data_IF_034968075092
#
_entry.id   IF_034968075092
#
_cell.length_a   1.000
_cell.length_b   1.000
_cell.length_c   1.000
_cell.angle_alpha   90.00
_cell.angle_beta   90.00
_cell.angle_gamma   90.00
#
_symmetry.space_group_name_H-M   'P 1'
#
loop_
_entity.id
_entity.type
_entity.pdbx_description
1 polymer ?
#
# COMPACT_ATOMS: atom_id res chain seq x y z
N UNK A 1 6.94 -5.51 -14.95
CA UNK A 1 5.34 -6.38 -14.57
C UNK A 1 4.30 -4.93 -14.29
N UNK A 2 2.81 -5.28 -14.69
CA UNK A 2 1.99 -4.67 -13.50
C UNK A 2 0.74 -5.57 -13.63
N UNK A 3 -0.37 -5.33 -13.05
CA UNK A 3 -1.77 -6.38 -12.54
C UNK A 3 -3.17 -5.72 -12.90
N UNK A 4 -3.91 -6.02 -12.91
CA UNK A 4 -5.13 -5.59 -13.01
C UNK A 4 -5.53 -6.68 -11.84
N UNK A 5 -6.09 -6.14 -10.75
CA UNK A 5 -6.85 -6.74 -9.78
C UNK A 5 -8.50 -6.94 -10.02
N UNK A 6 -9.69 -7.64 -9.78
CA UNK A 6 -10.66 -7.63 -10.58
C UNK A 6 -11.91 -8.10 -9.42
N UNK A 7 -13.21 -8.12 -8.63
CA UNK A 7 -13.86 -8.27 -8.11
C UNK A 7 -15.37 -7.95 -8.93
N UNK A 8 -16.10 -9.18 -9.24
CA UNK A 8 -17.27 -8.91 -10.11
C UNK A 8 -18.52 -8.75 -8.93
N UNK A 9 -18.09 -9.57 -7.62
CA UNK A 9 -19.52 -9.38 -6.65
C UNK A 9 -19.03 -9.34 -5.74
N UNK A 10 -19.53 -9.57 -4.26
CA UNK A 10 -19.38 -9.81 -2.34
C UNK A 10 -19.48 -11.39 -3.10
N UNK A 11 -18.10 -11.76 -1.99
CA UNK A 11 -18.37 -13.37 -1.64
C UNK A 11 -18.04 -14.15 -2.77
N UNK A 12 -17.46 -13.49 -4.11
CA UNK A 12 -16.93 -14.38 -5.17
C UNK A 12 -15.02 -14.44 -5.06
N UNK A 13 -14.30 -14.75 -5.91
CA UNK A 13 -13.08 -14.48 -5.87
C UNK A 13 -12.43 -13.33 -6.38
N UNK A 14 -11.18 -13.31 -5.96
CA UNK A 14 -10.52 -12.29 -6.55
C UNK A 14 -9.74 -12.31 -7.96
N UNK A 15 -10.04 -11.97 -9.44
CA UNK A 15 -9.54 -12.37 -10.34
C UNK A 15 -8.33 -11.38 -10.56
N UNK A 16 -7.18 -12.28 -10.25
CA UNK A 16 -6.26 -10.89 -11.05
C UNK A 16 -5.21 -11.41 -11.84
N UNK A 17 -4.81 -10.66 -13.50
CA UNK A 17 -4.10 -10.85 -14.02
C UNK A 17 -3.25 -9.95 -14.48
N UNK A 18 -2.24 -10.98 -14.80
CA UNK A 18 -0.81 -10.84 -14.80
C UNK A 18 -0.48 -10.40 -16.21
N UNK A 19 0.15 -8.73 -16.05
CA UNK A 19 0.64 -8.24 -17.12
C UNK A 19 1.78 -7.95 -17.36
N UNK A 20 2.49 -7.87 -18.49
CA UNK A 20 3.82 -7.55 -18.90
C UNK A 20 3.91 -6.37 -20.00
N UNK A 21 4.94 -5.66 -19.53
CA UNK A 21 5.00 -4.75 -20.66
C UNK A 21 6.33 -4.85 -21.56
N UNK A 22 6.02 -4.97 -22.83
CA UNK A 22 7.14 -5.48 -23.31
C UNK A 22 7.40 -4.12 -24.58
N UNK A 23 8.63 -3.85 -24.61
CA UNK A 23 9.12 -2.68 -25.94
C UNK A 23 10.37 -3.14 -26.25
N UNK A 24 10.60 -2.40 -27.62
CA UNK A 24 12.01 -2.93 -28.48
C UNK A 24 12.09 -1.53 -29.21
N UNK A 25 13.40 -1.49 -29.55
CA UNK A 25 13.66 -0.71 -30.54
C UNK A 25 15.19 -0.89 -31.32
N UNK A 26 14.96 -2.58 -32.13
CA UNK A 26 15.77 -3.14 -32.58
C UNK A 26 16.11 -2.80 -34.21
N UNK A 27 14.85 -1.99 -34.53
CA UNK A 27 14.88 -1.69 -36.03
C UNK A 27 13.86 -3.15 -36.97
N UNK A 28 13.70 -3.60 -36.24
CA UNK A 28 13.26 -5.27 -36.90
C UNK A 28 11.86 -5.43 -35.68
N UNK A 29 10.65 -5.19 -36.51
CA UNK A 29 9.36 -5.88 -36.31
C UNK A 29 9.34 -7.21 -35.75
N UNK A 30 8.99 -7.07 -34.79
CA UNK A 30 8.57 -9.05 -34.36
C UNK A 30 7.04 -9.35 -34.94
N UNK A 31 7.04 -10.19 -35.74
CA UNK A 31 5.07 -10.24 -36.34
C UNK A 31 5.12 -11.77 -36.05
N UNK A 32 3.35 -11.66 -35.35
CA UNK A 32 3.08 -12.94 -34.44
C UNK A 32 4.32 -13.80 -34.08
N UNK A 33 5.27 -13.50 -32.78
CA UNK A 33 5.94 -14.41 -32.37
C UNK A 33 5.32 -14.87 -31.25
N UNK A 34 5.86 -15.96 -30.33
CA UNK A 34 5.99 -16.48 -29.11
C UNK A 34 6.61 -15.84 -28.52
N UNK A 35 6.51 -15.90 -27.13
CA UNK A 35 7.08 -15.11 -25.75
C UNK A 35 7.61 -15.99 -25.17
N UNK A 36 8.87 -15.67 -24.64
CA UNK A 36 9.23 -16.04 -22.99
C UNK A 36 9.75 -15.03 -22.30
N UNK A 37 8.89 -14.98 -20.95
CA UNK A 37 9.54 -14.17 -20.27
C UNK A 37 10.29 -14.06 -18.89
N UNK A 38 11.37 -13.90 -18.71
CA UNK A 38 12.46 -14.40 -17.45
C UNK A 38 11.78 -13.06 -16.06
N UNK A 39 11.71 -13.35 -15.18
CA UNK A 39 11.62 -12.47 -14.01
C UNK A 39 13.35 -12.05 -13.95
N UNK A 40 14.02 -13.03 -14.03
CA UNK A 40 15.65 -12.24 -13.56
C UNK A 40 15.88 -11.10 -14.19
N UNK A 41 16.39 -10.20 -13.09
CA UNK A 41 17.29 -8.85 -13.56
C UNK A 41 18.70 -9.21 -13.77
N UNK A 42 19.28 -8.92 -15.36
CA UNK A 42 20.48 -9.20 -15.63
C UNK A 42 21.05 -8.39 -15.00
N UNK A 43 20.91 -7.27 -14.35
CA UNK A 43 21.58 -5.98 -14.29
C UNK A 43 22.01 -6.03 -12.06
N UNK A 44 21.25 -6.84 -11.94
CA UNK A 44 21.68 -7.42 -10.38
C UNK A 44 22.63 -8.42 -10.50
N UNK A 45 23.88 -7.97 -9.34
CA UNK A 45 25.00 -8.75 -9.71
C UNK A 45 24.83 -9.74 -9.11
N UNK A 46 25.16 -11.15 -9.49
CA UNK A 46 25.20 -12.60 -8.79
C UNK A 46 26.39 -12.76 -7.46
N UNK A 47 27.19 -11.81 -7.22
CA UNK A 47 27.85 -11.64 -5.79
C UNK A 47 27.17 -11.55 -4.51
N UNK A 48 27.00 -12.42 -3.75
CA UNK A 48 26.53 -11.99 -2.31
C UNK A 48 27.55 -11.24 -1.31
N UNK A 49 26.98 -10.15 -1.02
CA UNK A 49 27.96 -8.74 -0.41
C UNK A 49 28.71 -9.63 0.94
N UNK A 50 30.27 -9.20 1.06
CA UNK A 50 30.70 -9.64 2.40
C UNK A 50 30.90 -8.25 3.41
N UNK A 51 30.04 -9.38 4.18
CA UNK A 51 30.06 -8.21 5.67
C UNK A 51 31.11 -7.98 6.39
N UNK A 52 31.79 -7.12 6.41
CA UNK A 52 32.49 -7.03 7.10
C UNK A 52 32.89 -6.71 8.79
N UNK A 53 33.43 -6.98 9.54
CA UNK A 53 33.06 -6.78 11.08
C UNK A 53 33.05 -4.79 11.13
N UNK A 54 32.14 -4.74 12.25
CA UNK A 54 31.92 -3.24 12.11
C UNK A 54 32.40 -2.97 13.58
N UNK A 55 34.34 -2.37 13.73
CA UNK A 55 34.63 -1.93 14.74
C UNK A 55 34.00 -0.55 15.11
N UNK A 56 33.64 -0.49 16.08
CA UNK A 56 33.29 0.47 17.24
C UNK A 56 34.67 1.48 17.86
N UNK A 57 34.96 2.42 17.54
CA UNK A 57 36.09 3.07 18.49
C UNK A 57 35.77 4.55 19.01
N UNK A 58 36.35 4.68 19.91
CA UNK A 58 35.71 6.33 20.79
C UNK A 58 36.07 7.03 19.46
N UNK A 59 35.47 8.12 19.54
CA UNK A 59 35.85 9.19 18.95
C UNK A 59 36.72 10.17 19.68
N UNK A 60 38.14 10.00 18.53
CA UNK A 60 38.81 11.01 19.49
C UNK A 60 39.11 12.11 18.34
N UNK A 61 38.44 13.52 19.57
CA UNK A 61 38.75 14.82 18.27
C UNK A 61 39.69 14.83 18.00
N UNK A 62 40.57 14.91 16.32
CA UNK A 62 42.29 15.16 16.26
C UNK A 62 42.43 16.64 16.87
N UNK A 63 43.51 16.62 17.93
CA UNK A 63 44.33 18.10 18.73
C UNK A 63 44.14 18.81 16.97
N UNK A 64 43.36 20.17 17.16
CA UNK A 64 43.46 21.49 15.96
C UNK A 64 45.09 21.35 16.14
N UNK A 65 45.97 21.02 15.45
CA UNK A 65 47.10 21.71 14.73
C UNK A 65 46.86 23.10 14.18
N UNK A 66 47.02 23.94 15.63
CA UNK A 66 47.25 25.25 14.79
C UNK A 66 48.03 25.80 13.87
N UNK A 67 48.15 25.77 12.68
CA UNK A 67 48.09 26.25 11.31
C UNK A 67 48.39 27.92 11.86
N UNK A 68 49.81 28.30 12.08
CA UNK A 68 50.49 29.71 11.71
C UNK A 68 50.30 29.84 10.14
N UNK A 69 49.42 30.46 9.66
CA UNK A 69 48.60 31.67 8.68
C UNK A 69 50.00 31.98 7.46
N UNK A 70 51.25 31.39 7.22
CA UNK A 70 51.54 31.84 5.99
C UNK A 70 50.34 31.82 4.91
N UNK A 71 50.64 33.05 4.31
CA UNK A 71 49.74 33.59 3.37
C UNK A 71 50.01 33.17 2.11
N UNK A 72 49.59 32.16 1.31
CA UNK A 72 49.53 32.46 -0.20
C UNK A 72 48.68 32.80 -1.08
N UNK A 73 48.81 33.52 -2.27
CA UNK A 73 47.54 33.66 -3.25
C UNK A 73 47.70 32.90 -3.87
N UNK A 74 46.23 32.18 -4.31
CA UNK A 74 46.13 31.57 -5.59
C UNK A 74 44.50 31.09 -6.07
N UNK A 75 44.52 31.75 -6.66
CA UNK A 75 43.01 31.42 -7.89
C UNK A 75 41.97 30.88 -7.16
N UNK A 76 40.98 32.00 -7.13
CA UNK A 76 39.05 31.49 -7.28
C UNK A 76 38.62 30.51 -8.52
N UNK A 77 37.92 29.44 -7.99
CA UNK A 77 37.72 28.62 -8.83
C UNK A 77 36.11 28.21 -8.60
N UNK A 78 35.87 29.18 -9.49
CA UNK A 78 33.73 29.04 -9.16
C UNK A 78 33.06 27.81 -9.32
N UNK A 79 32.23 27.45 -7.88
CA UNK A 79 31.17 26.44 -8.16
C UNK A 79 30.01 26.99 -8.45
N UNK A 80 29.07 26.54 -9.56
CA UNK A 80 28.27 26.44 -10.15
C UNK A 80 26.98 25.98 -9.42
N UNK A 81 25.96 26.54 -8.92
CA UNK A 81 25.19 25.86 -8.53
C UNK A 81 24.01 24.98 -9.64
N UNK A 82 23.70 23.94 -8.93
CA UNK A 82 22.74 23.03 -9.97
C UNK A 82 21.57 22.76 -9.29
N UNK A 83 20.54 23.59 -8.61
CA UNK A 83 19.76 23.23 -8.30
C UNK A 83 18.80 22.44 -8.99
N UNK A 84 18.61 20.75 -8.99
CA UNK A 84 17.70 19.81 -9.44
C UNK A 84 16.54 20.04 -8.69
N UNK A 85 15.80 20.65 -9.63
CA UNK A 85 14.12 20.93 -9.00
C UNK A 85 13.25 19.32 -9.67
N UNK A 86 12.92 18.49 -8.35
CA UNK A 86 12.24 17.86 -8.61
C UNK A 86 10.70 18.10 -9.51
N UNK A 87 10.26 18.28 -10.62
CA UNK A 87 9.03 18.25 -11.02
C UNK A 87 8.26 17.43 -11.31
N UNK A 88 7.48 17.15 -9.92
CA UNK A 88 6.36 15.68 -10.21
C UNK A 88 5.16 16.31 -11.68
N UNK A 89 5.54 16.01 -12.19
CA UNK A 89 4.35 16.37 -13.82
C UNK A 89 3.33 14.86 -13.48
N UNK A 90 2.40 14.96 -13.33
CA UNK A 90 1.23 14.24 -13.29
C UNK A 90 0.42 13.62 -14.66
N UNK A 91 1.28 13.10 -15.22
CA UNK A 91 0.91 12.40 -16.57
C UNK A 91 -0.46 11.71 -16.57
N UNK A 92 -1.37 12.01 -17.37
CA UNK A 92 -2.75 11.99 -17.51
C UNK A 92 -2.57 10.57 -18.76
N UNK A 93 -2.91 9.55 -18.49
CA UNK A 93 -2.57 7.92 -18.87
C UNK A 93 -3.92 8.12 -20.30
N UNK A 94 -2.82 8.66 -21.15
CA UNK A 94 -3.28 9.01 -22.76
C UNK A 94 -3.35 7.06 -23.01
N UNK A 95 -4.85 6.83 -23.53
CA UNK A 95 -5.67 5.55 -24.04
C UNK A 95 -4.10 4.86 -25.03
N UNK A 96 -3.71 3.62 -24.37
CA UNK A 96 -2.45 2.66 -25.55
C UNK A 96 -3.51 2.32 -26.76
N UNK A 97 -3.19 2.01 -27.24
CA UNK A 97 -3.82 1.54 -29.14
C UNK A 97 -3.60 0.07 -28.53
N UNK A 98 -4.42 -0.77 -29.25
CA UNK A 98 -4.28 -2.62 -29.47
C UNK A 98 -4.23 -2.84 -30.64
N UNK A 99 -3.99 -3.62 -31.43
CA UNK A 99 -3.73 -4.32 -32.52
C UNK A 99 -4.22 -5.78 -32.21
N UNK A 100 -5.01 -6.47 -32.46
CA UNK A 100 -5.19 -8.17 -32.60
C UNK A 100 -5.66 -8.04 -33.92
N UNK A 101 -5.44 -9.50 -34.63
CA UNK A 101 -6.18 -9.46 -35.73
C UNK A 101 -5.49 -8.29 -37.09
N UNK A 102 -5.21 -7.41 -36.84
CA UNK A 102 -5.33 -6.67 -38.10
C UNK A 102 -6.08 -5.36 -37.90
N UNK A 103 -7.00 -4.96 -36.63
CA UNK A 103 -8.00 -4.26 -36.35
C UNK A 103 -7.62 -3.09 -35.46
N UNK A 104 -8.09 -1.60 -35.85
CA UNK A 104 -7.37 -0.66 -34.74
C UNK A 104 -8.76 -0.40 -34.13
N UNK A 105 -8.14 -0.90 -32.57
CA UNK A 105 -9.29 -0.40 -31.51
C UNK A 105 -8.63 0.86 -31.06
N UNK A 106 -9.78 1.62 -30.70
CA UNK A 106 -9.50 2.80 -29.35
C UNK A 106 -10.32 2.54 -28.19
N UNK A 107 -9.73 2.65 -27.25
CA UNK A 107 -10.45 2.49 -25.98
C UNK A 107 -11.27 1.44 -25.65
N UNK A 108 -11.14 1.84 -24.13
CA UNK A 108 -11.71 0.55 -23.31
C UNK A 108 -12.65 -0.72 -23.33
N UNK A 109 -12.07 -1.37 -24.15
CA UNK A 109 -13.00 -3.25 -24.20
C UNK A 109 -11.53 -3.66 -24.15
N UNK A 110 -11.06 -4.45 -23.24
CA UNK A 110 -9.63 -5.37 -23.52
C UNK A 110 -10.46 -6.54 -23.86
N UNK A 111 -9.38 -6.77 -25.15
CA UNK A 111 -9.61 -7.94 -25.84
C UNK A 111 -10.08 -9.26 -24.98
N UNK A 112 -11.24 -9.75 -25.55
CA UNK A 112 -12.26 -11.02 -24.97
C UNK A 112 -11.34 -12.05 -25.77
N UNK A 113 -10.04 -12.38 -25.14
CA UNK A 113 -9.50 -13.49 -24.90
C UNK A 113 -10.43 -14.29 -23.44
N UNK A 114 -11.30 -15.14 -23.43
CA UNK A 114 -11.94 -16.06 -22.73
C UNK A 114 -11.29 -15.72 -21.26
N UNK A 115 -12.06 -15.15 -20.29
CA UNK A 115 -11.19 -15.43 -19.08
C UNK A 115 -10.69 -16.10 -18.62
N UNK A 116 -10.88 -17.31 -18.69
CA UNK A 116 -10.03 -18.61 -18.61
C UNK A 116 -9.19 -19.13 -19.47
N UNK A 117 -9.10 -18.61 -21.09
CA UNK A 117 -7.96 -19.43 -21.62
C UNK A 117 -6.98 -19.46 -21.80
N UNK A 118 -6.26 -17.91 -20.85
CA UNK A 118 -5.11 -17.28 -21.20
C UNK A 118 -3.78 -18.33 -20.57
N UNK A 119 -4.32 -18.91 -19.89
CA UNK A 119 -3.53 -20.10 -18.79
C UNK A 119 -2.97 -21.24 -19.63
N UNK A 120 -4.30 -21.46 -20.58
CA UNK A 120 -3.68 -22.37 -21.95
C UNK A 120 -2.72 -22.41 -22.94
N UNK A 121 -2.04 -21.32 -22.72
CA UNK A 121 -1.06 -20.85 -23.80
C UNK A 121 -0.16 -20.21 -23.19
N UNK A 122 0.30 -20.82 -21.50
CA UNK A 122 1.57 -19.83 -20.22
C UNK A 122 1.82 -21.03 -19.70
N UNK A 123 3.00 -21.65 -20.13
CA UNK A 123 3.65 -22.28 -19.20
C UNK A 123 4.77 -21.77 -18.18
N UNK A 124 4.47 -22.23 -16.97
CA UNK A 124 5.15 -21.35 -15.88
C UNK A 124 5.87 -22.37 -15.53
N UNK A 125 7.42 -22.12 -15.54
CA UNK A 125 8.59 -22.97 -14.93
C UNK A 125 9.23 -21.84 -13.90
N UNK A 126 9.36 -22.83 -12.64
CA UNK A 126 9.94 -21.70 -11.38
C UNK A 126 11.30 -22.55 -11.39
N UNK A 127 12.60 -22.24 -11.45
CA UNK A 127 13.93 -22.51 -10.97
C UNK A 127 13.92 -22.35 -9.62
N UNK A 128 13.82 -21.52 -8.76
CA UNK A 128 13.64 -21.28 -7.73
C UNK A 128 14.45 -19.73 -7.59
N UNK A 129 15.23 -19.65 -8.45
CA UNK A 129 15.91 -18.35 -8.45
C UNK A 129 15.21 -17.27 -9.81
N UNK A 130 15.08 -17.50 -10.72
CA UNK A 130 13.67 -17.02 -11.85
C UNK A 130 12.52 -18.07 -11.99
N UNK A 131 11.55 -17.11 -12.11
CA UNK A 131 10.51 -17.38 -13.19
C UNK A 131 10.86 -17.23 -14.33
N UNK A 132 10.18 -18.20 -15.32
CA UNK A 132 10.17 -17.70 -16.63
C UNK A 132 8.62 -18.50 -17.21
N UNK A 133 7.94 -17.36 -17.98
CA UNK A 133 6.75 -17.42 -18.66
C UNK A 133 6.64 -17.57 -19.86
N UNK A 134 6.89 -18.89 -20.84
CA UNK A 134 6.16 -19.13 -22.05
C UNK A 134 4.63 -19.03 -22.52
N UNK A 135 4.96 -18.10 -23.60
CA UNK A 135 3.51 -17.53 -23.86
C UNK A 135 3.41 -17.91 -25.27
N UNK A 136 2.59 -19.09 -25.34
CA UNK A 136 2.50 -19.68 -26.82
C UNK A 136 1.45 -18.88 -27.62
N UNK A 137 0.95 -17.72 -26.73
CA UNK A 137 -0.21 -16.81 -27.82
C UNK A 137 0.61 -16.24 -28.39
N UNK A 138 0.52 -15.80 -29.66
CA UNK A 138 1.58 -14.84 -30.43
C UNK A 138 0.85 -12.94 -30.60
N UNK A 139 2.33 -12.97 -30.02
CA UNK A 139 2.07 -11.01 -30.36
C UNK A 139 2.98 -11.02 -31.41
N UNK A 140 2.43 -9.47 -31.45
CA UNK A 140 3.16 -8.46 -32.68
C UNK A 140 3.54 -7.04 -32.14
N UNK A 141 4.97 -6.79 -31.71
CA UNK A 141 5.63 -5.74 -31.26
C UNK A 141 6.20 -4.68 -32.16
N UNK A 142 5.40 -4.36 -32.25
CA UNK A 142 6.60 -2.87 -33.03
C UNK A 142 7.87 -2.83 -32.68
N UNK A 143 8.78 -2.09 -33.77
CA UNK A 143 9.96 -1.21 -33.36
C UNK A 143 10.14 -0.03 -33.12
N UNK A 144 9.24 0.54 -32.27
CA UNK A 144 8.69 2.50 -32.38
C UNK A 144 8.85 2.50 -31.02
N UNK A 145 9.66 1.72 -30.11
CA UNK A 145 9.64 2.07 -28.66
C UNK A 145 8.44 2.30 -28.09
N UNK A 146 7.46 1.85 -28.20
CA UNK A 146 6.22 2.11 -27.51
C UNK A 146 5.97 0.90 -26.50
N UNK A 147 5.77 0.61 -25.56
CA UNK A 147 5.01 -0.16 -24.52
C UNK A 147 3.80 -0.98 -25.37
N UNK A 148 3.87 -2.40 -25.55
CA UNK A 148 2.90 -3.61 -25.62
C UNK A 148 2.42 -3.68 -24.28
N UNK A 149 1.29 -4.32 -23.88
CA UNK A 149 0.43 -5.06 -22.88
C UNK A 149 0.55 -6.12 -23.26
N UNK A 150 1.25 -7.11 -22.79
CA UNK A 150 1.13 -8.88 -22.82
C UNK A 150 0.74 -9.36 -22.14
N UNK A 151 -0.59 -9.93 -21.85
CA UNK A 151 -1.30 -11.01 -20.88
C UNK A 151 -0.29 -12.01 -20.93
N UNK A 152 -0.13 -12.18 -19.64
CA UNK A 152 0.67 -13.28 -18.65
C UNK A 152 0.18 -14.54 -18.19
N UNK A 153 -0.57 -14.33 -17.28
CA UNK A 153 -1.65 -15.32 -16.69
C UNK A 153 -3.15 -14.68 -16.19
N UNK A 154 -3.80 -15.62 -15.61
CA UNK A 154 -5.01 -15.21 -14.85
C UNK A 154 -5.33 -16.08 -13.79
N UNK A 155 -5.31 -15.59 -12.88
CA UNK A 155 -5.86 -16.07 -11.24
C UNK A 155 -6.88 -15.96 -10.39
N UNK A 156 -7.27 -17.13 -9.93
CA UNK A 156 -8.56 -17.02 -9.19
C UNK A 156 -8.28 -17.01 -7.45
N UNK A 157 -8.27 -15.76 -7.09
CA UNK A 157 -7.82 -16.19 -5.30
C UNK A 157 -9.26 -15.69 -4.55
N UNK A 158 -8.75 -17.20 -4.11
CA UNK A 158 -10.56 -16.84 -3.17
C UNK A 158 -9.80 -16.04 -2.07
N UNK A 159 -11.02 -14.52 -1.71
CA UNK A 159 -10.97 -13.85 -0.49
C UNK A 159 -13.09 -13.71 0.03
N UNK A 160 -12.10 -13.21 1.18
CA UNK A 160 -13.33 -12.83 2.33
C UNK A 160 -13.29 -10.96 1.98
N UNK A 161 -14.33 -10.67 2.74
CA UNK A 161 -14.68 -9.09 2.53
C UNK A 161 -15.59 -8.44 3.46
N UNK A 162 -14.77 -7.50 4.15
CA UNK A 162 -14.98 -7.06 4.99
C UNK A 162 -15.24 -4.95 5.08
N UNK A 163 -15.51 -4.41 5.91
CA UNK A 163 -15.43 -3.39 5.60
C UNK A 163 -14.46 -2.68 6.84
N UNK A 164 -13.70 -1.66 6.47
CA UNK A 164 -12.19 -1.38 7.51
C UNK A 164 -12.09 -0.12 7.41
N UNK A 165 -12.60 0.49 8.54
CA UNK A 165 -12.44 1.99 8.81
C UNK A 165 -11.43 2.62 10.11
N UNK A 166 -10.61 3.65 9.83
CA UNK A 166 -10.29 4.29 11.07
C UNK A 166 -10.51 5.96 10.96
N UNK A 167 -11.51 6.02 12.26
CA UNK A 167 -12.78 7.05 12.30
C UNK A 167 -11.55 8.85 12.87
N UNK A 168 -10.09 8.53 13.32
CA UNK A 168 -9.55 9.11 13.73
C UNK A 168 -8.99 9.95 12.41
N UNK A 169 -8.62 9.21 11.68
CA UNK A 169 -7.77 9.77 9.86
C UNK A 169 -8.66 9.66 8.56
N UNK A 170 -9.52 9.21 9.05
CA UNK A 170 -10.73 8.99 8.05
C UNK A 170 -12.36 8.51 8.73
N UNK A 171 -13.32 9.40 8.12
CA UNK A 171 -14.69 9.10 8.93
C UNK A 171 -15.61 8.04 7.73
N UNK A 172 -14.79 7.41 7.19
CA UNK A 172 -15.40 6.53 6.07
C UNK A 172 -14.97 5.25 5.74
N UNK A 173 -15.54 4.19 5.70
CA UNK A 173 -15.52 3.13 5.54
C UNK A 173 -15.03 2.58 4.40
N UNK A 174 -14.00 1.69 4.15
CA UNK A 174 -13.56 1.18 3.03
C UNK A 174 -13.98 0.01 2.85
N UNK A 175 -14.43 -0.76 1.51
CA UNK A 175 -14.79 -1.92 1.39
C UNK A 175 -13.34 -2.47 1.14
N UNK A 176 -13.03 -3.90 1.71
CA UNK A 176 -11.58 -4.60 1.12
C UNK A 176 -11.87 -6.04 1.08
N UNK A 177 -11.18 -6.86 0.12
CA UNK A 177 -11.24 -7.86 -0.02
C UNK A 177 -10.00 -7.99 0.96
N UNK A 178 -9.88 -9.44 1.45
CA UNK A 178 -8.69 -9.75 1.97
C UNK A 178 -8.79 -11.32 1.37
N UNK A 179 -7.33 -11.74 0.91
CA UNK A 179 -6.82 -12.58 0.33
C UNK A 179 -5.80 -13.41 1.01
N UNK A 180 -5.84 -14.98 1.18
CA UNK A 180 -5.37 -16.03 1.82
C UNK A 180 -4.24 -16.47 0.90
N UNK A 181 -2.99 -17.16 1.05
CA UNK A 181 -2.55 -18.15 0.26
C UNK A 181 -1.75 -17.05 -0.86
N UNK A 182 -2.03 -15.83 -0.64
CA UNK A 182 -1.33 -15.14 -1.78
C UNK A 182 0.24 -15.34 -2.61
N UNK A 183 1.08 -15.52 -1.29
CA UNK A 183 2.19 -16.09 -1.12
C UNK A 183 2.41 -17.09 -2.40
N UNK A 184 1.76 -18.18 -2.68
CA UNK A 184 2.21 -19.36 -3.76
C UNK A 184 2.09 -18.80 -4.67
N UNK A 185 0.92 -17.55 -5.11
CA UNK A 185 1.36 -17.07 -6.59
C UNK A 185 2.61 -16.62 -6.90
N UNK A 186 3.73 -16.52 -6.33
CA UNK A 186 4.84 -15.94 -6.76
C UNK A 186 4.95 -14.53 -7.26
N UNK A 187 3.92 -13.73 -6.62
CA UNK A 187 3.54 -12.61 -7.65
C UNK A 187 4.93 -11.87 -7.37
N UNK A 188 5.33 -10.60 -8.47
CA UNK A 188 6.52 -9.47 -7.96
C UNK A 188 5.97 -8.15 -7.75
N UNK A 189 6.72 -7.40 -6.60
CA UNK A 189 6.30 -6.10 -6.64
C UNK A 189 5.79 -5.47 -8.14
N UNK A 190 5.16 -4.97 -8.11
CA UNK A 190 4.26 -3.68 -9.34
C UNK A 190 2.98 -3.22 -9.23
N UNK A 191 2.97 -1.74 -10.09
CA UNK A 191 1.39 -1.10 -9.90
C UNK A 191 0.65 -2.20 -10.69
N UNK A 192 -0.60 -1.64 -9.72
CA UNK A 192 -1.97 -2.89 -10.16
C UNK A 192 -3.32 -1.61 -10.08
N UNK A 193 -3.90 -2.21 -10.76
CA UNK A 193 -5.12 -1.48 -11.37
C UNK A 193 -6.24 -2.45 -10.89
N UNK A 194 -7.11 -1.43 -9.97
CA UNK A 194 -7.99 -2.16 -9.12
C UNK A 194 -9.76 -1.64 -9.46
N UNK A 195 -10.61 -2.91 -10.27
CA UNK A 195 -11.91 -3.01 -10.76
C UNK A 195 -12.56 -3.41 -9.38
N UNK A 196 -13.83 -2.79 -9.31
CA UNK A 196 -14.87 -4.22 -8.55
C UNK A 196 -16.16 -3.11 -9.31
N UNK A 197 -17.16 -4.74 -9.55
CA UNK A 197 -18.63 -4.42 -10.27
C UNK A 197 -18.15 -3.95 -11.62
N UNK A 198 -17.39 -3.98 -12.46
CA UNK A 198 -16.80 -3.56 -13.54
C UNK A 198 -16.72 -2.41 -13.82
N UNK A 199 -16.26 -1.43 -12.52
CA UNK A 199 -16.22 -0.11 -12.63
C UNK A 199 -14.43 -0.14 -12.09
N UNK A 200 -13.75 0.80 -12.79
CA UNK A 200 -12.20 1.08 -11.73
C UNK A 200 -12.10 2.35 -10.63
N UNK A 201 -11.84 1.19 -9.68
CA UNK A 201 -12.16 2.07 -8.50
C UNK A 201 -10.66 2.88 -7.42
N UNK A 202 -9.34 2.20 -8.83
CA UNK A 202 -8.22 3.34 -8.77
C UNK A 202 -7.16 2.16 -8.47
N UNK A 203 -5.63 2.87 -8.71
CA UNK A 203 -4.48 2.39 -8.66
C UNK A 203 -3.58 2.15 -7.50
N UNK A 204 -3.05 1.22 -7.31
CA UNK A 204 -1.95 1.09 -6.09
C UNK A 204 -0.75 0.01 -6.50
N UNK A 205 -0.24 -0.17 -5.71
CA UNK A 205 1.02 -0.74 -5.34
C UNK A 205 0.99 -1.90 -4.87
N UNK A 206 1.14 -3.32 -5.46
CA UNK A 206 1.54 -4.39 -5.10
C UNK A 206 2.91 -4.81 -4.45
N UNK A 207 3.06 -4.47 -3.12
CA UNK A 207 4.02 -5.08 -1.55
C UNK A 207 4.66 -6.23 -1.68
N UNK A 208 4.48 -7.54 -1.95
CA UNK A 208 4.86 -8.78 -1.93
C UNK A 208 5.95 -9.50 -0.43
N UNK A 209 6.63 -7.92 -0.09
CA UNK A 209 7.47 -8.09 0.78
C UNK A 209 6.87 -7.95 2.25
N UNK A 210 5.26 -7.88 1.66
CA UNK A 210 5.16 -8.06 3.17
C UNK A 210 4.49 -9.32 3.94
N UNK A 211 5.55 -9.50 4.94
CA UNK A 211 5.28 -10.99 5.95
C UNK A 211 3.96 -11.37 6.56
N UNK A 212 2.32 -10.41 6.12
CA UNK A 212 1.45 -10.94 6.70
C UNK A 212 0.49 -12.00 5.68
N UNK A 213 -0.10 -12.84 6.49
CA UNK A 213 -0.65 -14.06 5.84
C UNK A 213 -1.72 -13.70 4.96
N UNK A 214 -2.08 -12.49 5.50
CA UNK A 214 -3.68 -11.82 4.37
C UNK A 214 -3.23 -10.47 3.61
N UNK A 215 -3.39 -10.52 2.38
CA UNK A 215 -2.99 -9.17 2.11
C UNK A 215 -4.84 -8.67 2.03
N UNK A 216 -4.64 -7.18 2.32
CA UNK A 216 -6.06 -6.66 2.10
C UNK A 216 -5.92 -5.64 0.54
N UNK A 217 -6.67 -5.69 0.19
CA UNK A 217 -6.92 -5.27 -0.97
C UNK A 217 -8.38 -4.16 -0.66
N UNK A 218 -7.72 -3.04 -0.91
CA UNK A 218 -9.33 -1.75 -0.82
C UNK A 218 -9.48 -1.64 -2.03
N UNK A 219 -11.05 -1.51 -1.85
CA UNK A 219 -12.26 -2.07 -3.39
C UNK A 219 -12.88 -0.32 -3.32
N UNK A 220 -12.31 0.89 -2.46
CA UNK A 220 -13.17 1.91 -2.32
C UNK A 220 -13.92 2.12 -1.32
N UNK A 221 -14.64 3.28 -1.28
CA UNK A 221 -15.06 3.91 0.18
C UNK A 221 -16.45 3.51 -0.55
N UNK A 222 -17.27 2.77 1.24
CA UNK A 222 -18.67 2.79 0.70
C UNK A 222 -19.73 3.35 1.92
N UNK A 223 -20.28 4.42 1.20
CA UNK A 223 -20.92 5.21 2.00
C UNK A 223 -22.11 5.03 2.37
N UNK A 224 -22.72 3.45 2.63
CA UNK A 224 -23.66 2.80 3.37
C UNK A 224 -23.28 2.25 4.62
N UNK A 225 -22.15 2.44 4.72
CA UNK A 225 -21.37 2.50 6.28
C UNK A 225 -21.17 3.47 6.92
N UNK A 226 -22.31 4.44 7.81
CA UNK A 226 -22.07 5.46 7.92
C UNK A 226 -21.43 5.74 9.46
N UNK A 227 -20.07 6.16 9.68
CA UNK A 227 -18.97 6.50 10.62
C UNK A 227 -18.98 8.08 11.33
N UNK A 228 -19.46 7.72 12.52
CA UNK A 228 -18.90 8.82 13.18
C UNK A 228 -18.05 8.99 14.40
N UNK A 229 -16.94 10.10 14.52
CA UNK A 229 -16.20 10.13 15.56
C UNK A 229 -16.71 11.47 16.62
N UNK A 230 -16.82 11.57 17.78
CA UNK A 230 -17.28 12.65 18.30
C UNK A 230 -16.39 12.43 19.46
N UNK A 231 -15.31 13.87 20.16
CA UNK A 231 -15.40 13.63 21.59
C UNK A 231 -16.73 14.40 22.32
N UNK A 232 -16.63 13.60 23.51
CA UNK A 232 -17.65 14.24 24.37
C UNK A 232 -16.98 15.07 25.39
N UNK A 233 -17.96 16.46 24.94
CA UNK A 233 -17.55 17.84 25.12
C UNK A 233 -17.78 17.81 27.06
N UNK A 234 -18.63 16.85 27.44
CA UNK A 234 -18.56 17.20 28.97
C UNK A 234 -17.52 16.07 29.49
N UNK A 235 -17.11 15.27 29.33
CA UNK A 235 -15.98 14.40 29.56
C UNK A 235 -14.42 14.84 28.92
N UNK A 236 -14.35 15.68 28.10
CA UNK A 236 -13.25 16.20 28.18
C UNK A 236 -12.87 17.23 29.42
N UNK A 237 -12.02 17.05 30.33
CA UNK A 237 -11.50 17.57 31.09
C UNK A 237 -10.19 18.36 30.62
N UNK A 238 -9.79 18.99 31.24
CA UNK A 238 -8.54 19.92 31.80
C UNK A 238 -8.09 20.45 32.96
N UNK A 239 -7.42 19.62 34.50
CA UNK A 239 -7.38 19.86 35.21
C UNK A 239 -6.22 20.43 35.76
N UNK A 240 -5.09 21.41 36.65
CA UNK A 240 -4.81 21.08 37.05
C UNK A 240 -4.10 21.00 38.16
N UNK A 241 -3.47 20.00 39.05
CA UNK A 241 -3.17 19.16 39.85
C UNK A 241 -1.68 19.31 40.49
N UNK A 242 -0.97 19.85 41.87
CA UNK A 242 0.25 20.34 42.19
C UNK A 242 0.76 21.07 40.74
N UNK A 243 1.92 20.29 40.43
CA UNK A 243 2.77 20.46 39.47
C UNK A 243 2.85 19.93 38.14
N UNK A 244 1.34 18.90 38.11
CA UNK A 244 0.87 18.28 36.31
C UNK A 244 -0.17 19.49 36.21
N UNK A 245 -0.40 18.68 35.30
CA UNK A 245 -1.69 19.13 34.22
C UNK A 245 -2.44 17.57 33.95
N UNK A 246 -3.51 17.22 34.04
CA UNK A 246 -4.35 16.20 34.06
C UNK A 246 -5.41 16.24 32.39
N UNK A 247 -5.47 15.93 31.86
CA UNK A 247 -6.33 15.95 30.57
C UNK A 247 -6.75 14.34 30.20
N UNK A 248 -8.21 14.57 30.41
CA UNK A 248 -8.69 13.12 30.21
C UNK A 248 -10.04 13.51 29.11
N UNK A 249 -10.07 12.54 27.96
CA UNK A 249 -10.74 12.18 26.81
C UNK A 249 -11.87 11.45 26.64
N UNK A 250 -12.50 11.57 26.13
CA UNK A 250 -13.62 10.40 25.84
C UNK A 250 -14.39 10.66 24.55
N UNK A 251 -14.23 9.83 23.16
CA UNK A 251 -14.98 9.91 21.94
C UNK A 251 -15.79 8.65 22.20
N UNK A 252 -16.71 9.21 21.63
CA UNK A 252 -17.79 8.24 20.76
C UNK A 252 -17.77 7.63 19.23
N UNK A 253 -18.12 6.45 18.98
CA UNK A 253 -17.66 5.86 17.80
C UNK A 253 -19.20 5.53 17.23
N UNK A 254 -19.77 6.21 16.64
CA UNK A 254 -21.09 5.33 15.83
C UNK A 254 -20.63 4.61 14.27
N UNK A 255 -21.13 3.75 14.50
CA UNK A 255 -21.32 2.79 13.15
C UNK A 255 -21.98 2.67 12.88
N UNK A 256 -22.86 2.52 11.61
CA UNK A 256 -24.39 2.61 10.92
C UNK A 256 -24.48 1.83 9.89
N UNK A 257 -24.38 0.37 9.87
CA UNK A 257 -25.10 -0.26 8.48
C UNK A 257 -26.51 0.14 7.63
N UNK A 258 -26.28 0.88 6.64
CA UNK A 258 -27.67 1.68 6.09
C UNK A 258 -27.75 0.38 4.51
N UNK A 259 -27.12 -0.69 4.96
CA UNK A 259 -27.26 -1.67 3.92
C UNK A 259 -28.29 -2.45 3.88
N UNK A 260 -28.82 -3.42 3.03
CA UNK A 260 -30.16 -4.44 3.07
C UNK A 260 -29.60 -5.78 3.56
N UNK A 261 -28.11 -6.08 4.13
CA UNK A 261 -27.45 -7.21 3.92
C UNK A 261 -27.00 -6.82 5.20
N UNK A 262 -26.30 -7.62 6.22
CA UNK A 262 -25.86 -8.00 7.11
C UNK A 262 -24.07 -7.62 6.53
N UNK A 263 -23.26 -7.09 7.52
CA UNK A 263 -21.64 -6.50 6.85
C UNK A 263 -20.88 -6.65 7.79
N UNK A 264 -19.76 -7.51 7.87
CA UNK A 264 -18.76 -6.92 8.76
C UNK A 264 -17.86 -5.35 8.76
N UNK A 265 -17.83 -5.25 9.93
CA UNK A 265 -17.01 -3.82 10.12
C UNK A 265 -15.48 -4.12 11.34
N UNK A 266 -14.16 -3.85 10.88
CA UNK A 266 -13.17 -3.76 11.54
C UNK A 266 -13.20 -2.21 12.06
N UNK A 267 -13.34 -1.76 13.19
CA UNK A 267 -13.20 -0.40 13.48
C UNK A 267 -11.79 -0.57 14.31
N UNK A 268 -10.76 0.86 13.76
CA UNK A 268 -9.55 0.56 14.23
C UNK A 268 -9.51 2.13 14.88
N UNK A 269 -9.19 2.33 16.03
CA UNK A 269 -8.28 3.78 16.78
C UNK A 269 -7.48 3.56 17.61
N UNK A 270 -7.32 4.19 18.42
CA UNK A 270 -5.79 4.56 19.08
C UNK A 270 -6.09 5.41 20.01
N UNK A 271 -5.11 4.99 21.39
CA UNK A 271 -4.98 5.07 22.47
C UNK A 271 -3.59 5.57 22.64
N UNK A 272 -3.30 6.53 23.10
CA UNK A 272 -1.70 7.24 23.59
C UNK A 272 -0.82 6.29 23.67
N UNK A 273 0.15 6.31 23.59
CA UNK A 273 1.11 5.72 24.35
C UNK A 273 2.67 6.52 24.95
N UNK A 274 3.27 6.52 25.52
CA UNK A 274 4.53 7.01 25.94
C UNK A 274 5.76 6.15 27.01
N UNK A 275 7.11 6.40 26.54
CA UNK A 275 8.32 5.25 26.99
C UNK A 275 8.67 6.57 28.03
N UNK A 276 8.19 8.24 28.33
CA UNK A 276 8.59 9.33 28.89
C UNK A 276 8.13 8.93 30.26
N UNK A 277 9.00 8.59 31.13
CA UNK A 277 8.59 8.43 32.62
C UNK A 277 8.04 9.69 33.57
N UNK A 278 7.99 11.05 32.80
CA UNK A 278 7.02 11.73 33.40
C UNK A 278 5.49 12.25 33.04
N UNK A 279 5.36 11.13 31.95
CA UNK A 279 3.80 11.15 31.09
C UNK A 279 3.13 9.74 31.37
N UNK A 280 1.90 10.19 32.61
CA UNK A 280 1.23 8.96 32.89
C UNK A 280 0.11 8.69 32.24
N UNK A 281 -0.10 8.01 31.68
CA UNK A 281 -1.41 7.36 30.87
C UNK A 281 -2.35 6.51 31.83
N UNK A 282 -3.20 6.60 32.34
CA UNK A 282 -4.77 6.37 33.39
C UNK A 282 -5.85 6.23 32.72
N UNK A 283 -6.88 5.44 33.12
CA UNK A 283 -8.54 5.43 33.23
C UNK A 283 -8.86 5.30 31.25
N UNK A 284 -7.82 4.20 30.54
CA UNK A 284 -7.89 3.47 29.54
C UNK A 284 -9.64 3.03 29.12
N UNK A 285 -10.59 3.72 28.75
CA UNK A 285 -11.77 2.99 28.36
C UNK A 285 -11.54 2.45 26.44
N UNK A 286 -11.74 1.11 26.67
CA UNK A 286 -11.86 0.56 24.61
C UNK A 286 -12.51 -0.25 24.93
N UNK A 287 -13.68 -1.00 25.86
CA UNK A 287 -14.89 -1.95 25.81
C UNK A 287 -15.25 -2.91 24.32
N UNK A 288 -14.77 -3.96 24.94
CA UNK A 288 -15.50 -5.42 23.77
C UNK A 288 -14.31 -4.60 22.50
N UNK A 289 -12.83 -4.28 23.34
CA UNK A 289 -11.65 -4.08 21.87
C UNK A 289 -10.69 -4.93 22.22
N UNK A 290 -10.16 -5.34 21.14
CA UNK A 290 -8.40 -5.71 21.26
C UNK A 290 -7.52 -4.64 21.22
N UNK A 291 -6.86 -4.82 21.87
CA UNK A 291 -5.69 -4.08 22.63
C UNK A 291 -4.03 -3.86 22.54
N UNK A 292 -3.72 -3.47 21.46
CA UNK A 292 -2.18 -3.51 21.55
C UNK A 292 -1.46 -2.26 22.22
N UNK A 293 -0.51 -2.48 22.94
CA UNK A 293 0.27 -2.11 24.01
C UNK A 293 1.14 -1.16 23.54
N UNK A 294 2.14 -2.08 22.62
CA UNK A 294 3.36 -1.62 22.02
C UNK A 294 2.96 -0.25 20.71
N UNK A 295 1.52 -0.71 20.13
CA UNK A 295 1.53 0.28 19.18
C UNK A 295 0.30 1.67 19.53
N UNK A 296 -0.38 1.20 20.84
CA UNK A 296 -1.77 1.53 21.45
C UNK A 296 -2.71 1.70 20.56
N UNK A 297 -2.67 1.06 19.25
CA UNK A 297 -4.39 0.42 18.43
C UNK A 297 -5.16 -0.27 19.47
N UNK A 298 -6.72 0.46 19.36
CA UNK A 298 -7.56 -0.40 19.19
C UNK A 298 -8.35 -0.68 18.35
N UNK A 299 -8.82 -2.36 18.32
CA UNK A 299 -9.71 -2.73 17.34
C UNK A 299 -11.10 -3.12 17.62
N UNK A 300 -12.05 -3.03 17.16
CA UNK A 300 -13.44 -4.14 17.03
C UNK A 300 -13.93 -4.50 15.87
N UNK A 301 -13.97 -6.17 15.93
CA UNK A 301 -14.89 -6.24 15.32
C UNK A 301 -15.99 -6.39 14.92
N UNK A 302 -16.99 -6.24 14.17
CA UNK A 302 -18.51 -5.77 14.32
C UNK A 302 -19.07 -6.63 13.49
N UNK A 303 -20.57 -7.20 13.22
CA UNK A 303 -21.04 -7.91 12.79
C UNK A 303 -22.28 -7.19 12.90
N UNK A 304 -22.90 -6.54 11.88
CA UNK A 304 -23.74 -5.56 11.76
C UNK A 304 -24.67 -5.79 10.80
N UNK A 305 -26.07 -6.29 11.57
CA UNK A 305 -27.39 -6.62 10.91
C UNK A 305 -27.69 -5.09 9.63
N UNK A 306 -28.63 -5.33 8.98
CA UNK A 306 -29.26 -3.91 8.24
C UNK A 306 -29.96 -3.44 9.39
N UNK A 307 -29.32 -2.28 9.33
CA UNK A 307 -30.42 -0.71 9.30
C UNK A 307 -29.40 -0.71 10.89
N UNK A 308 -28.81 -1.48 11.46
CA UNK A 308 -28.27 -1.79 12.84
C UNK A 308 -27.29 -0.61 12.91
N UNK A 309 -27.04 0.22 13.59
CA UNK A 309 -26.50 1.39 14.54
C UNK A 309 -25.41 0.62 15.68
N UNK A 310 -23.86 0.38 15.94
CA UNK A 310 -23.45 0.28 17.39
C UNK A 310 -22.95 1.71 17.19
N UNK A 311 -22.71 1.27 18.91
CA UNK A 311 -21.88 2.71 19.65
C UNK A 311 -20.38 1.71 20.00
N UNK A 312 -19.53 2.49 19.94
CA UNK A 312 -18.55 2.18 20.87
C UNK A 312 -17.67 3.50 21.74
N UNK A 313 -17.07 3.21 22.38
CA UNK A 313 -16.04 4.20 23.37
C UNK A 313 -14.76 4.13 22.90
N UNK A 314 -13.52 5.10 23.03
CA UNK A 314 -12.13 4.93 23.56
C UNK A 314 -11.89 6.21 24.24
N UNK A 315 -11.41 6.14 25.65
CA UNK A 315 -11.09 7.13 26.71
C UNK A 315 -10.10 6.71 27.11
N UNK A 316 -9.02 8.19 27.64
CA UNK A 316 -7.79 8.10 28.47
C UNK A 316 -7.48 9.21 29.07
N UNK A 317 -7.01 8.81 29.89
CA UNK A 317 -6.40 10.31 30.58
C UNK A 317 -5.33 10.62 30.20
N UNK A 318 -4.31 11.60 30.19
CA UNK A 318 -3.25 11.89 30.06
C UNK A 318 -2.54 12.78 31.50
N UNK A 319 -1.86 12.70 32.14
CA UNK A 319 -1.05 13.49 32.73
C UNK A 319 0.37 14.16 32.83
N UNK A 320 0.84 15.12 33.31
CA UNK A 320 2.35 15.30 32.70
C UNK A 320 2.50 16.79 33.58
N UNK A 321 3.96 17.25 33.24
CA UNK A 321 4.30 18.06 34.07
C UNK A 321 3.72 19.78 33.75
N UNK A 322 3.33 20.66 34.29
CA UNK A 322 3.49 22.17 33.39
C UNK A 322 3.97 22.53 33.10
N UNK A 323 3.81 23.26 32.26
CA UNK A 323 5.00 24.08 31.09
C UNK A 323 5.98 22.88 30.29
N UNK A 324 5.33 22.05 29.98
CA UNK A 324 5.66 21.41 29.02
C UNK A 324 4.16 20.67 28.19
N UNK A 325 4.52 21.10 26.37
CA UNK A 325 3.45 20.89 25.39
C UNK A 325 3.49 19.05 24.83
N UNK A 326 2.69 18.40 25.20
CA UNK A 326 2.41 17.13 24.75
C UNK A 326 1.52 17.27 23.13
N UNK A 327 1.86 16.82 22.10
CA UNK A 327 0.69 16.65 21.21
C UNK A 327 -0.44 15.22 22.17
N UNK A 328 -1.33 15.78 21.38
CA UNK A 328 -2.44 14.97 22.60
C UNK A 328 -4.11 14.78 21.44
#
# INVERSE_FOLDING_TARGET
>A
PSYDLRVDELGGPVKLYYKAHVYQNSGVAWNKIKLSLSTGNPNEGAEAPVLNPWYLAFYMPRPMAYKNSIKESGTAAKYGDANGGVSIGGGRSDGTLYIVDGVQVYGERGINVAQGTMNQYTQVDNSGINTTFDIDLAYTIPSDGQQVNVAVKTEEMPATYRHFTVPKLDRDAFLQAQITNWEDLNLLPAPTNIFYEGTYVGQGFLDVRNVEDTMNLSLGRDKRIVVRRECDKEMRTVKTIGSNVKKTYLYKISVRNTRNKPVEVTVMDQLPISNDKDIEITDRNYKDAEYNETTGAVTWKLQLKPNETRELTVGYTVKYPKGRQVNL
#
